data_IF_500286496727
#
_entry.id   IF_500286496727
#
_cell.length_a   1.000
_cell.length_b   1.000
_cell.length_c   1.000
_cell.angle_alpha   90.00
_cell.angle_beta   90.00
_cell.angle_gamma   90.00
#
_symmetry.space_group_name_H-M   'P 1'
#
loop_
_entity.id
_entity.type
_entity.pdbx_description
1 polymer ?
#
# COMPACT_ATOMS: atom_id res chain seq x y z
N UNK A 1 2.84 13.05 25.25
CA UNK A 1 2.78 11.38 25.03
C UNK A 1 1.84 11.43 23.84
N UNK A 2 2.76 11.21 21.91
CA UNK A 2 1.23 10.55 21.63
C UNK A 2 1.53 9.25 21.62
N UNK A 3 0.00 8.87 21.21
CA UNK A 3 -0.39 7.61 21.16
C UNK A 3 -0.28 7.34 19.89
N UNK A 4 0.71 6.09 20.28
CA UNK A 4 1.15 5.39 18.75
C UNK A 4 -0.25 4.89 17.73
N UNK A 5 -0.92 4.60 18.40
CA UNK A 5 -2.66 4.54 17.79
C UNK A 5 -3.12 5.59 17.04
N UNK A 6 -2.93 6.81 17.19
CA UNK A 6 -3.06 7.95 16.69
C UNK A 6 -3.03 8.18 15.07
N UNK A 7 -1.94 7.59 14.60
CA UNK A 7 -1.35 7.41 13.28
C UNK A 7 -2.77 6.66 12.61
N UNK A 8 -3.14 5.53 13.34
CA UNK A 8 -4.41 4.25 12.21
C UNK A 8 -5.80 4.90 13.05
N UNK A 9 -5.77 6.32 13.18
CA UNK A 9 -6.98 6.78 12.62
C UNK A 9 -7.68 7.48 12.27
N UNK A 10 -9.11 6.80 11.07
CA UNK A 10 -9.72 7.63 10.26
C UNK A 10 -10.57 8.67 11.36
N UNK A 11 -10.95 9.71 10.63
CA UNK A 11 -12.24 11.14 11.24
C UNK A 11 -13.24 9.97 12.15
N UNK A 12 -13.38 9.29 11.07
CA UNK A 12 -14.18 8.32 11.81
C UNK A 12 -14.37 6.93 12.89
N UNK A 13 -13.43 6.21 11.94
CA UNK A 13 -13.08 4.70 12.83
C UNK A 13 -11.68 4.76 12.70
N UNK A 14 -11.28 3.34 13.96
CA UNK A 14 -10.26 2.73 13.60
C UNK A 14 -10.27 1.76 12.25
N UNK A 15 -9.00 2.24 11.89
CA UNK A 15 -8.23 1.40 10.36
C UNK A 15 -8.06 -0.09 11.08
N UNK A 16 -8.71 -1.22 10.33
CA UNK A 16 -8.86 -2.48 10.85
C UNK A 16 -7.98 -3.21 9.92
N UNK A 17 -7.91 -2.82 8.33
CA UNK A 17 -7.25 -3.87 7.56
C UNK A 17 -6.78 -2.86 6.74
N UNK A 18 -5.09 -3.42 6.65
CA UNK A 18 -3.86 -2.72 6.13
C UNK A 18 -3.29 -3.73 4.90
N UNK A 19 -3.35 -3.53 3.83
CA UNK A 19 -2.85 -4.06 3.14
C UNK A 19 -1.17 -3.21 2.59
N UNK A 20 -0.06 -4.07 2.93
CA UNK A 20 1.36 -4.10 2.71
C UNK A 20 2.14 -4.33 1.39
N UNK A 21 2.38 -3.40 0.67
CA UNK A 21 3.13 -3.70 -0.70
C UNK A 21 4.49 -3.41 -0.82
N UNK A 22 5.40 -4.20 -0.96
CA UNK A 22 6.74 -4.10 -1.10
C UNK A 22 7.18 -4.29 -2.49
N UNK A 23 8.37 -4.33 -2.68
CA UNK A 23 9.66 -5.03 -3.19
C UNK A 23 8.94 -5.08 -4.78
N UNK A 24 8.47 -4.19 -5.30
CA UNK A 24 7.72 -4.87 -7.09
C UNK A 24 8.58 -4.35 -7.57
N UNK A 25 9.44 -3.45 -7.31
CA UNK A 25 10.75 -3.20 -8.44
C UNK A 25 10.20 -2.45 -9.38
N UNK A 26 9.16 -1.24 -9.46
CA UNK A 26 9.17 -1.03 -11.05
C UNK A 26 8.59 -1.90 -12.09
N UNK A 27 7.76 -3.13 -11.28
CA UNK A 27 6.84 -3.96 -12.16
C UNK A 27 5.46 -3.59 -12.17
N UNK A 28 5.09 -2.41 -12.86
CA UNK A 28 3.39 -2.15 -13.29
C UNK A 28 2.46 -3.45 -13.20
N UNK A 29 2.97 -4.64 -14.16
CA UNK A 29 2.41 -5.49 -14.64
C UNK A 29 1.87 -6.02 -12.77
N UNK A 30 3.15 -6.61 -12.23
CA UNK A 30 2.85 -7.20 -11.00
C UNK A 30 2.50 -6.52 -10.37
N UNK A 31 2.29 -5.06 -9.85
CA UNK A 31 1.83 -4.10 -9.16
C UNK A 31 0.05 -3.94 -9.28
N UNK A 32 -0.14 -4.02 -10.95
CA UNK A 32 -1.47 -4.09 -10.99
C UNK A 32 -2.46 -5.12 -10.89
N UNK A 33 -1.90 -6.49 -10.61
CA UNK A 33 -2.38 -7.44 -10.36
C UNK A 33 -2.63 -7.42 -8.83
N UNK A 34 -1.82 -7.09 -8.23
CA UNK A 34 -1.33 -7.15 -6.72
C UNK A 34 -2.58 -6.54 -6.77
N UNK A 35 -2.59 -5.08 -6.91
CA UNK A 35 -3.71 -3.59 -6.52
C UNK A 35 -5.08 -4.30 -6.61
N UNK A 36 -5.75 -5.03 -7.61
CA UNK A 36 -7.14 -5.75 -7.85
C UNK A 36 -7.01 -6.47 -6.70
N UNK A 37 -6.15 -7.20 -6.23
CA UNK A 37 -6.38 -8.42 -5.30
C UNK A 37 -6.65 -7.74 -3.43
N UNK A 38 -6.02 -6.23 -3.48
CA UNK A 38 -6.11 -5.64 -2.72
C UNK A 38 -7.53 -4.62 -2.58
N UNK A 39 -7.92 -4.34 -3.48
CA UNK A 39 -9.67 -4.23 -3.63
C UNK A 39 -10.37 -5.01 -3.04
N UNK A 40 -10.20 -6.02 -4.02
CA UNK A 40 -11.36 -7.04 -3.58
C UNK A 40 -11.23 -7.65 -1.91
N UNK A 41 -9.75 -7.30 -1.47
CA UNK A 41 -9.60 -6.99 0.44
C UNK A 41 -10.46 -6.34 0.91
N UNK A 42 -10.91 -5.46 0.36
CA UNK A 42 -11.59 -3.96 0.98
C UNK A 42 -10.80 -3.47 2.12
N UNK A 43 -9.03 -3.15 1.78
CA UNK A 43 -8.51 -2.94 2.91
C UNK A 43 -8.90 -1.58 3.38
N UNK A 44 -8.33 -0.66 4.57
CA UNK A 44 -8.47 0.17 4.88
C UNK A 44 -7.60 1.35 4.64
N UNK A 45 -6.58 0.46 4.17
CA UNK A 45 -4.91 1.25 4.22
C UNK A 45 -3.73 0.49 3.36
N UNK A 46 -3.98 1.29 2.15
CA UNK A 46 -2.34 0.81 1.62
C UNK A 46 -1.09 1.32 1.71
N UNK A 47 -0.34 0.61 2.10
CA UNK A 47 1.25 1.42 3.06
C UNK A 47 2.33 0.63 1.89
N UNK A 48 3.01 1.33 1.56
CA UNK A 48 4.24 0.85 0.34
C UNK A 48 5.54 0.72 1.46
N UNK A 49 6.18 -0.31 1.73
CA UNK A 49 7.42 -0.40 2.12
C UNK A 49 8.60 -0.10 1.87
N UNK A 50 9.11 0.15 0.36
CA UNK A 50 9.81 1.16 0.14
C UNK A 50 9.77 -0.27 -1.41
N UNK A 51 11.20 0.00 -2.31
CA UNK A 51 11.45 -0.37 -3.41
C UNK A 51 10.61 -0.65 -4.16
N UNK A 52 10.21 0.65 -4.67
CA UNK A 52 9.05 1.19 -6.05
C UNK A 52 9.50 1.23 -7.16
N UNK A 53 10.75 1.80 -7.46
CA UNK A 53 10.81 2.18 -8.54
C UNK A 53 12.21 1.95 -9.44
N UNK A 54 12.85 0.44 -8.65
CA UNK A 54 14.22 0.35 -9.13
C UNK A 54 14.44 -1.13 -10.39
N UNK A 55 13.09 -1.05 -10.94
CA UNK A 55 12.73 -1.87 -12.36
C UNK A 55 12.44 -1.85 -13.39
N UNK A 56 12.00 -2.50 -14.39
CA UNK A 56 11.50 -1.98 -15.63
C UNK A 56 10.58 -1.04 -16.28
N UNK A 57 9.49 -0.41 -15.15
CA UNK A 57 8.33 0.67 -15.57
C UNK A 57 8.53 1.92 -14.77
N UNK A 58 9.50 2.34 -13.95
CA UNK A 58 10.06 2.76 -12.72
C UNK A 58 8.70 4.29 -12.30
N UNK A 59 8.54 5.21 -14.05
CA UNK A 59 8.00 6.18 -13.97
C UNK A 59 6.38 5.78 -13.65
N UNK A 60 6.03 5.02 -14.17
CA UNK A 60 4.63 4.34 -14.06
C UNK A 60 4.18 3.64 -12.84
N UNK A 61 5.06 3.77 -12.01
CA UNK A 61 4.63 3.30 -10.51
C UNK A 61 4.84 3.95 -9.65
N UNK A 62 5.25 5.30 -9.86
CA UNK A 62 4.88 6.46 -8.93
C UNK A 62 4.09 7.33 -8.82
#
# INVERSE_FOLDING_TARGET
MHDPQDRFRREEGLIKRIAMLCDFHGNLHALGAVLQDVERAEVDLVVFGGDVAAGPMPVETI
#
